data_IF_540632726729
#
_entry.id   IF_540632726729
#
_cell.length_a   1.000
_cell.length_b   1.000
_cell.length_c   1.000
_cell.angle_alpha   90.00
_cell.angle_beta   90.00
_cell.angle_gamma   90.00
#
_symmetry.space_group_name_H-M   'P 1'
#
loop_
_entity.id
_entity.type
_entity.pdbx_description
1 polymer ?
#
# COMPACT_ATOMS: atom_id res chain seq x y z
N UNK A 1 38.77 -66.15 -22.81
CA UNK A 1 38.68 -64.42 -22.65
C UNK A 1 37.38 -64.24 -22.59
N UNK A 2 37.39 -63.17 -21.36
CA UNK A 2 36.31 -62.83 -20.46
C UNK A 2 34.89 -62.05 -21.31
N UNK A 3 34.06 -62.36 -20.45
CA UNK A 3 32.94 -62.09 -20.58
C UNK A 3 32.86 -60.09 -20.00
N UNK A 4 31.45 -59.97 -21.30
CA UNK A 4 30.92 -58.19 -20.62
C UNK A 4 29.65 -58.32 -21.58
N UNK A 5 28.21 -58.92 -21.15
CA UNK A 5 27.40 -58.33 -22.27
C UNK A 5 26.97 -57.27 -21.08
N UNK A 6 26.54 -55.82 -21.25
CA UNK A 6 26.79 -54.84 -20.55
C UNK A 6 24.88 -54.97 -20.88
N UNK A 7 24.11 -55.58 -19.27
CA UNK A 7 22.94 -55.05 -19.78
C UNK A 7 22.41 -53.54 -19.52
N UNK A 8 21.82 -52.86 -20.88
CA UNK A 8 21.64 -51.53 -20.37
C UNK A 8 20.25 -51.25 -19.41
N UNK A 9 20.37 -50.86 -18.51
CA UNK A 9 18.60 -50.99 -17.65
C UNK A 9 18.21 -49.33 -18.36
N UNK A 10 17.30 -50.17 -19.34
CA UNK A 10 16.08 -48.91 -19.78
C UNK A 10 15.62 -48.08 -18.15
N UNK A 11 15.84 -46.97 -18.25
CA UNK A 11 15.39 -46.29 -17.14
C UNK A 11 13.66 -46.12 -17.21
N UNK A 12 12.83 -46.35 -16.92
CA UNK A 12 11.21 -46.19 -16.63
C UNK A 12 10.96 -45.00 -16.70
N UNK A 13 10.77 -43.95 -18.09
CA UNK A 13 10.39 -43.04 -17.93
C UNK A 13 8.91 -43.21 -17.52
N UNK A 14 8.45 -42.63 -16.03
CA UNK A 14 7.34 -42.95 -16.07
C UNK A 14 6.30 -41.67 -16.28
N UNK A 15 5.38 -41.65 -16.69
CA UNK A 15 4.94 -41.14 -18.37
C UNK A 15 3.50 -40.21 -16.77
N UNK A 16 3.36 -39.25 -16.50
CA UNK A 16 2.37 -38.59 -16.29
C UNK A 16 0.70 -39.17 -17.13
N UNK A 17 -0.60 -39.33 -15.95
CA UNK A 17 -1.60 -39.41 -16.81
C UNK A 17 -2.42 -38.35 -16.96
N UNK A 18 -3.32 -38.58 -17.69
CA UNK A 18 -4.10 -37.32 -18.27
C UNK A 18 -5.00 -37.06 -16.90
N UNK A 19 -5.41 -38.03 -16.55
CA UNK A 19 -6.35 -37.95 -14.98
C UNK A 19 -5.89 -36.96 -13.83
N UNK A 20 -4.30 -37.32 -13.17
CA UNK A 20 -3.46 -36.66 -12.50
C UNK A 20 -3.28 -35.10 -13.07
N UNK A 21 -3.00 -34.90 -13.98
CA UNK A 21 -3.17 -33.25 -14.75
C UNK A 21 -4.80 -32.54 -14.12
N UNK A 22 -5.50 -33.40 -14.47
CA UNK A 22 -7.13 -32.98 -14.33
C UNK A 22 -7.58 -32.92 -13.33
N UNK A 23 -6.81 -33.61 -12.48
CA UNK A 23 -6.87 -34.01 -10.63
C UNK A 23 -6.14 -32.59 -9.90
N UNK A 24 -5.40 -32.23 -10.70
CA UNK A 24 -4.21 -31.16 -10.13
C UNK A 24 -5.10 -29.69 -10.79
N UNK A 25 -5.55 -29.32 -11.68
CA UNK A 25 -6.20 -28.34 -12.30
C UNK A 25 -7.47 -28.11 -11.31
N UNK A 26 -8.29 -29.32 -11.07
CA UNK A 26 -9.21 -29.29 -9.89
C UNK A 26 -9.18 -28.59 -9.03
N UNK A 27 -7.54 -28.93 -8.44
CA UNK A 27 -7.59 -28.84 -6.99
C UNK A 27 -7.26 -27.11 -7.14
N UNK A 28 -6.23 -26.74 -7.58
CA UNK A 28 -5.80 -25.20 -8.01
C UNK A 28 -7.18 -24.51 -8.58
N UNK A 29 -8.48 -24.63 -9.42
CA UNK A 29 -8.92 -24.10 -9.08
C UNK A 29 -10.19 -23.73 -8.32
N UNK A 30 -10.39 -24.75 -6.85
CA UNK A 30 -10.96 -24.45 -5.63
C UNK A 30 -9.79 -23.72 -4.73
N UNK A 31 -8.91 -24.37 -5.23
CA UNK A 31 -7.83 -23.09 -4.20
C UNK A 31 -7.38 -21.69 -4.21
N UNK A 32 -7.75 -21.40 -5.83
CA UNK A 32 -7.69 -20.03 -6.34
C UNK A 32 -8.56 -18.99 -5.74
N UNK A 33 -10.02 -19.95 -6.03
CA UNK A 33 -10.94 -18.95 -5.61
C UNK A 33 -11.44 -18.59 -3.67
N UNK A 34 -10.71 -19.95 -3.11
CA UNK A 34 -10.72 -19.35 -1.80
C UNK A 34 -9.71 -18.13 -0.75
N UNK A 35 -8.36 -18.54 -1.73
CA UNK A 35 -6.99 -17.32 -1.16
C UNK A 35 -7.33 -15.69 -1.11
N UNK A 36 -8.22 -15.81 -2.81
CA UNK A 36 -8.02 -14.64 -3.05
C UNK A 36 -8.84 -13.14 -2.66
N UNK A 37 -9.33 -13.66 -1.51
CA UNK A 37 -10.13 -12.42 -1.09
C UNK A 37 -10.19 -11.50 0.40
N UNK A 38 -9.03 -12.44 1.21
CA UNK A 38 -9.11 -12.11 2.59
C UNK A 38 -8.39 -10.87 2.71
N UNK A 39 -7.28 -10.32 1.97
CA UNK A 39 -6.45 -9.61 1.95
C UNK A 39 -6.45 -8.37 2.45
N UNK A 40 -7.37 -7.78 1.40
CA UNK A 40 -7.83 -6.48 0.97
C UNK A 40 -8.40 -5.80 2.10
N UNK A 41 -8.99 -5.91 2.77
CA UNK A 41 -10.32 -5.11 3.91
C UNK A 41 -8.78 -5.03 5.33
N UNK A 42 -8.38 -5.93 5.47
CA UNK A 42 -7.05 -5.56 6.34
C UNK A 42 -6.58 -4.21 6.06
N UNK A 43 -5.83 -4.31 4.58
CA UNK A 43 -5.08 -3.41 4.43
C UNK A 43 -5.51 -2.08 4.17
N UNK A 44 -6.75 -1.66 3.51
CA UNK A 44 -7.79 -0.30 3.78
C UNK A 44 -7.98 0.11 5.47
N UNK A 45 -7.76 -0.43 6.46
CA UNK A 45 -7.94 0.39 7.77
C UNK A 45 -6.45 0.17 7.85
N UNK A 46 -5.57 -0.03 7.65
CA UNK A 46 -4.27 -0.07 7.91
C UNK A 46 -3.52 1.20 7.51
N UNK A 47 -3.99 1.79 5.92
CA UNK A 47 -3.70 2.77 5.47
C UNK A 47 -4.66 3.91 5.61
N UNK A 48 -5.75 3.59 5.99
CA UNK A 48 -6.87 5.32 6.71
C UNK A 48 -6.03 5.06 8.21
N UNK A 49 -5.24 4.70 8.81
CA UNK A 49 -4.91 4.78 10.10
C UNK A 49 -3.44 5.42 9.95
N UNK A 50 -2.51 5.17 8.92
CA UNK A 50 -0.87 5.50 8.60
C UNK A 50 -1.28 6.92 7.74
N UNK A 51 -2.14 7.30 6.93
CA UNK A 51 -2.78 8.26 6.49
C UNK A 51 -2.73 9.61 8.00
N UNK A 52 -3.95 8.94 8.49
CA UNK A 52 -4.36 9.72 9.72
C UNK A 52 -3.04 10.44 10.67
N UNK A 53 -1.78 9.19 10.81
CA UNK A 53 -0.88 9.77 11.71
C UNK A 53 0.34 10.07 10.99
N UNK A 54 0.05 10.52 9.86
CA UNK A 54 0.97 11.28 8.61
C UNK A 54 0.58 12.21 8.59
N UNK A 55 -0.72 12.75 8.70
CA UNK A 55 -1.31 14.05 8.64
C UNK A 55 -1.51 14.94 10.19
N UNK A 56 -1.45 13.69 10.94
CA UNK A 56 -0.80 14.32 12.51
C UNK A 56 -0.11 15.00 12.56
N UNK A 57 1.26 14.12 12.21
CA UNK A 57 2.68 15.08 12.18
C UNK A 57 3.12 15.94 11.24
N UNK A 58 2.04 15.82 9.98
CA UNK A 58 2.46 17.03 9.06
C UNK A 58 1.99 18.48 9.83
N UNK A 59 0.73 18.27 10.45
CA UNK A 59 -0.01 18.98 11.27
C UNK A 59 0.67 20.10 12.37
N UNK A 60 1.34 18.89 13.13
CA UNK A 60 2.25 19.24 14.13
C UNK A 60 4.12 20.42 13.31
N UNK A 61 4.57 19.61 11.97
CA UNK A 61 5.11 20.30 11.58
C UNK A 61 5.06 21.86 11.09
N UNK A 62 3.77 21.57 10.38
CA UNK A 62 2.87 23.33 10.34
C UNK A 62 3.11 24.23 11.43
N UNK A 63 2.62 23.33 12.47
CA UNK A 63 2.49 24.45 13.49
C UNK A 63 4.15 24.90 14.20
N UNK A 64 4.74 24.04 13.89
CA UNK A 64 6.39 24.55 14.53
C UNK A 64 6.87 25.24 13.28
N UNK A 65 6.44 25.38 12.00
CA UNK A 65 6.96 26.27 11.05
C UNK A 65 6.23 27.52 11.52
N UNK A 66 4.98 27.60 12.05
CA UNK A 66 4.31 29.22 12.10
C UNK A 66 4.91 29.63 12.95
N UNK A 67 5.32 28.80 14.07
CA UNK A 67 6.01 29.53 15.50
C UNK A 67 7.54 30.34 15.31
N UNK A 68 8.31 28.97 13.65
CA UNK A 68 9.45 29.80 13.87
C UNK A 68 9.52 31.09 13.13
N UNK A 69 8.44 30.78 11.96
CA UNK A 69 8.58 32.03 11.21
C UNK A 69 7.63 32.65 11.27
N UNK A 70 6.29 32.77 11.80
CA UNK A 70 5.05 33.56 12.39
C UNK A 70 4.77 33.53 11.05
N UNK A 71 4.30 32.37 10.16
CA UNK A 71 3.22 32.71 9.08
C UNK A 71 3.29 31.23 9.43
N UNK A 72 1.74 30.71 8.42
CA UNK A 72 1.91 29.57 7.69
C UNK A 72 2.94 29.36 6.61
N UNK A 73 2.88 28.18 6.64
CA UNK A 73 3.51 27.55 5.09
C UNK A 73 2.70 27.73 3.87
N UNK A 74 3.23 28.44 2.83
CA UNK A 74 2.37 28.21 1.56
C UNK A 74 2.44 26.94 1.06
N UNK A 75 3.04 26.33 1.20
CA UNK A 75 3.21 24.65 0.91
C UNK A 75 3.72 23.79 1.60
N UNK A 76 3.02 22.31 1.18
CA UNK A 76 4.08 21.08 2.42
C UNK A 76 5.23 21.08 1.96
N UNK A 77 6.15 21.19 1.21
CA UNK A 77 7.45 21.06 0.58
C UNK A 77 8.29 22.29 1.97
N UNK A 78 7.43 23.38 2.53
CA UNK A 78 8.04 24.68 3.48
C UNK A 78 8.60 23.18 4.78
N UNK A 79 7.39 22.56 4.79
CA UNK A 79 7.60 21.83 6.16
C UNK A 79 8.48 20.87 6.16
N UNK A 80 9.34 19.85 5.15
CA UNK A 80 9.97 19.05 4.84
C UNK A 80 11.01 19.02 6.25
N UNK A 81 11.91 19.92 6.82
CA UNK A 81 12.58 20.33 7.54
C UNK A 81 12.37 19.88 9.24
N UNK A 82 10.96 20.51 9.31
CA UNK A 82 10.52 19.38 10.71
C UNK A 82 9.69 18.11 10.53
N UNK A 83 9.89 17.50 9.24
CA UNK A 83 9.52 16.05 9.43
C UNK A 83 10.93 15.17 9.79
N UNK A 84 10.65 13.97 9.92
CA UNK A 84 11.37 12.60 9.84
C UNK A 84 10.80 11.69 8.91
N UNK A 85 11.91 11.18 7.77
CA UNK A 85 12.91 12.03 7.66
C UNK A 85 12.23 13.07 6.86
N UNK A 86 13.47 13.64 6.40
CA UNK A 86 13.05 15.66 6.07
C UNK A 86 12.38 15.77 4.60
N UNK A 87 11.26 14.95 4.38
CA UNK A 87 10.76 15.30 3.01
C UNK A 87 8.60 14.75 3.29
N UNK A 88 8.08 15.34 2.35
CA UNK A 88 6.84 15.17 2.64
C UNK A 88 6.21 14.01 1.72
N UNK A 89 5.81 13.22 3.04
CA UNK A 89 5.53 11.97 2.75
C UNK A 89 4.31 11.93 1.33
N UNK A 90 4.12 10.42 0.75
CA UNK A 90 2.74 10.30 -0.34
C UNK A 90 2.22 9.65 0.76
N UNK A 91 0.89 9.72 0.44
CA UNK A 91 0.06 9.02 1.25
C UNK A 91 0.03 7.85 0.60
N UNK A 92 -1.16 6.52 1.60
CA UNK A 92 -0.67 5.26 1.80
C UNK A 92 -0.72 4.58 0.26
N UNK A 93 -1.83 5.46 -0.59
CA UNK A 93 -2.10 4.88 -1.58
C UNK A 93 -1.43 5.50 -3.05
N UNK A 94 -0.30 6.16 -2.30
CA UNK A 94 0.42 6.78 -3.44
C UNK A 94 -0.05 8.26 -4.47
N UNK A 95 -0.55 8.72 -3.24
CA UNK A 95 -1.33 10.53 -3.97
C UNK A 95 -0.17 11.48 -3.08
N UNK A 96 -0.69 12.67 -3.31
CA UNK A 96 0.21 13.79 -3.02
C UNK A 96 -0.87 14.50 -1.50
N UNK A 97 -0.66 14.67 -0.57
CA UNK A 97 -1.74 15.19 0.52
C UNK A 97 -2.01 16.86 -0.19
N UNK A 98 -3.24 17.02 0.14
CA UNK A 98 -3.32 18.38 -0.04
C UNK A 98 -3.13 19.58 0.97
N UNK A 99 -3.24 20.29 0.75
CA UNK A 99 -2.43 21.60 1.60
C UNK A 99 -4.17 22.60 1.14
N UNK A 100 -4.31 23.19 2.02
CA UNK A 100 -4.74 24.14 2.30
C UNK A 100 -5.10 25.21 2.96
N UNK A 101 -4.90 26.21 2.93
CA UNK A 101 -4.46 27.50 3.49
C UNK A 101 -5.67 28.30 3.81
N UNK A 102 -6.45 28.28 4.76
CA UNK A 102 -7.46 29.64 4.98
C UNK A 102 -7.13 30.40 5.65
N UNK A 103 -6.92 31.76 5.08
CA UNK A 103 -6.24 33.31 5.51
C UNK A 103 -4.49 32.94 6.43
N UNK A 104 -4.74 33.55 7.68
CA UNK A 104 -3.83 33.44 8.33
C UNK A 104 -3.69 32.76 9.75
N UNK A 105 -4.61 31.82 9.76
CA UNK A 105 -4.57 31.07 10.86
C UNK A 105 -4.99 29.77 10.95
N UNK A 106 -5.82 29.01 9.45
CA UNK A 106 -6.33 28.58 9.63
C UNK A 106 -5.75 27.46 8.29
N UNK A 107 -5.63 26.28 8.83
CA UNK A 107 -5.31 25.07 7.53
C UNK A 107 -5.69 23.86 7.39
N UNK A 108 -5.92 23.57 6.47
CA UNK A 108 -6.19 22.07 6.26
C UNK A 108 -5.12 20.96 5.06
N UNK A 109 -5.45 20.06 5.87
CA UNK A 109 -4.69 18.88 5.29
C UNK A 109 -5.38 17.66 5.08
N UNK A 110 -5.74 17.27 3.71
CA UNK A 110 -6.39 15.89 3.57
C UNK A 110 -5.62 15.07 2.63
N UNK A 111 -6.21 13.80 2.63
CA UNK A 111 -6.08 12.63 1.50
C UNK A 111 -7.31 12.19 0.84
N UNK A 112 -7.60 11.99 -0.43
CA UNK A 112 -8.50 11.94 -0.96
C UNK A 112 -9.08 9.74 -0.90
N UNK A 113 -8.08 9.26 0.06
CA UNK A 113 -8.20 8.02 -0.15
C UNK A 113 -7.57 7.42 -1.10
N UNK A 114 -7.80 5.96 -1.14
CA UNK A 114 -7.58 5.07 -2.63
C UNK A 114 -7.91 5.73 -4.21
N UNK A 115 -9.39 6.39 -4.28
CA UNK A 115 -9.39 6.49 -5.46
C UNK A 115 -8.70 8.00 -6.42
N UNK A 116 -8.46 8.80 -4.79
CA UNK A 116 -7.44 9.86 -5.30
C UNK A 116 -8.67 11.56 -5.47
N UNK A 117 -10.14 11.07 -5.59
CA UNK A 117 -10.94 12.09 -5.86
C UNK A 117 -11.79 12.36 -4.63
N UNK A 118 -12.20 13.64 -4.27
CA UNK A 118 -12.78 13.94 -2.85
C UNK A 118 -14.34 12.86 -2.56
N UNK A 119 -14.71 12.44 -1.37
CA UNK A 119 -15.76 11.69 -1.01
C UNK A 119 -15.14 10.59 -1.13
N UNK A 120 -15.94 9.44 -1.17
CA UNK A 120 -15.90 7.97 -0.86
C UNK A 120 -16.55 7.32 0.19
N UNK A 121 -15.97 5.98 0.55
CA UNK A 121 -16.48 5.22 1.63
C UNK A 121 -15.48 4.19 1.30
N UNK A 122 -15.08 4.10 2.62
CA UNK A 122 -13.99 2.43 3.25
C UNK A 122 -12.61 3.56 2.53
N UNK A 123 -11.65 2.78 2.12
CA UNK A 123 -10.48 3.28 1.72
C UNK A 123 -10.14 4.81 0.71
N UNK A 124 -11.64 4.51 0.17
CA UNK A 124 -11.46 5.30 -0.80
C UNK A 124 -12.34 6.67 -0.14
N UNK A 125 -12.39 6.63 0.96
CA UNK A 125 -13.09 7.80 2.47
C UNK A 125 -11.91 8.74 2.33
N UNK A 126 -12.14 10.23 1.93
CA UNK A 126 -11.46 11.17 2.78
C UNK A 126 -11.30 11.06 3.72
N UNK A 127 -9.66 12.02 3.93
CA UNK A 127 -9.38 11.62 5.41
C UNK A 127 -8.67 13.15 5.82
N UNK A 128 -9.01 14.22 6.60
CA UNK A 128 -8.57 15.07 7.14
C UNK A 128 -7.80 15.65 8.33
N UNK A 129 -6.95 16.53 8.54
CA UNK A 129 -6.31 16.83 9.61
C UNK A 129 -7.31 17.57 11.01
N UNK A 130 -9.04 17.62 10.33
CA UNK A 130 -9.55 18.06 11.17
C UNK A 130 -10.91 16.75 11.94
N UNK A 131 -10.44 15.70 11.39
CA UNK A 131 -11.12 14.24 12.02
C UNK A 131 -10.10 13.85 12.92
#
# INVERSE_FOLDING_TARGET
MTQEKTKKKEKNLLGFTLVELMVVIAIIAILATTVGIYVFGALDDADQAKAKAEISNMKTAVQMYRIKNKRLPNTLEEIAPFLDPPKVPLDPWGNAYVYQKEGNSSFKIMSYGGDGSPGGSGANADISSED
#
